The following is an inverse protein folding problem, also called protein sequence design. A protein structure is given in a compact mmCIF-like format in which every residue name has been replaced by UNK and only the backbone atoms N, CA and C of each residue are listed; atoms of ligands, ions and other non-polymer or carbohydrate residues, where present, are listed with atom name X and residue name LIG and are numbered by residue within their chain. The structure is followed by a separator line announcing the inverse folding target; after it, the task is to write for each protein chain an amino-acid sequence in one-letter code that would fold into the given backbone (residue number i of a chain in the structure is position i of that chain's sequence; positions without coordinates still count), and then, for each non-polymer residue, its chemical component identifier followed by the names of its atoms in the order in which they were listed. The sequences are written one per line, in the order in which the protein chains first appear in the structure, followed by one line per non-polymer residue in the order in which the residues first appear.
data_IF_969979787880
#
_entry.id   IF_969979787880
#
_cell.length_a   1.000
_cell.length_b   1.000
_cell.length_c   1.000
_cell.angle_alpha   90.00
_cell.angle_beta   90.00
_cell.angle_gamma   90.00
#
_symmetry.space_group_name_H-M   'P 1'
#
loop_
_entity.id
_entity.type
_entity.pdbx_description
1 polymer ?
#
# COMPACT_ATOMS: atom_id res chain seq x y z
N UNK A 1 -30.87 15.09 -23.86
CA UNK A 1 -30.14 13.29 -23.89
C UNK A 1 -28.98 13.53 -24.96
N UNK A 2 -27.38 13.24 -24.40
CA UNK A 2 -26.69 13.16 -25.54
C UNK A 2 -26.31 11.57 -25.70
N UNK A 3 -27.04 11.39 -26.99
CA UNK A 3 -26.44 10.07 -27.19
C UNK A 3 -25.39 9.38 -27.57
N UNK A 4 -24.88 8.50 -26.48
CA UNK A 4 -23.83 7.86 -26.36
C UNK A 4 -23.34 6.97 -27.55
N UNK A 5 -22.13 7.58 -28.25
CA UNK A 5 -21.92 6.57 -29.40
C UNK A 5 -21.43 5.39 -29.14
N UNK A 6 -22.11 4.46 -29.50
CA UNK A 6 -21.78 3.03 -30.19
C UNK A 6 -20.36 3.44 -30.33
N UNK A 7 -19.50 2.73 -29.89
CA UNK A 7 -18.23 2.83 -30.20
C UNK A 7 -18.03 1.80 -31.48
N UNK A 8 -17.32 2.31 -32.51
CA UNK A 8 -17.07 1.69 -33.99
C UNK A 8 -16.14 -0.10 -33.42
N UNK A 9 -17.02 -0.77 -34.38
CA UNK A 9 -16.73 -2.53 -34.69
C UNK A 9 -14.83 -2.40 -35.25
N UNK A 10 -14.36 -2.98 -34.17
CA UNK A 10 -13.10 -3.83 -34.96
C UNK A 10 -11.99 -4.06 -33.76
N UNK A 11 -12.50 -4.20 -32.55
CA UNK A 11 -11.08 -4.64 -31.38
C UNK A 11 -11.06 -5.44 -29.89
N UNK A 12 -12.54 -5.90 -30.28
CA UNK A 12 -13.02 -6.62 -29.71
C UNK A 12 -13.56 -6.25 -27.98
N UNK A 13 -13.63 -6.85 -26.52
CA UNK A 13 -13.38 -6.16 -25.21
C UNK A 13 -12.56 -5.57 -24.84
N UNK A 14 -11.39 -6.02 -25.29
CA UNK A 14 -9.63 -5.47 -25.26
C UNK A 14 -9.58 -4.02 -25.47
N UNK A 15 -10.12 -3.64 -26.17
CA UNK A 15 -10.18 -2.59 -27.18
C UNK A 15 -11.25 -1.44 -26.39
N UNK A 16 -12.36 -2.10 -26.33
CA UNK A 16 -13.81 -1.80 -25.69
C UNK A 16 -13.38 -1.36 -24.11
N UNK A 17 -12.37 -2.04 -23.60
CA UNK A 17 -11.84 -1.50 -22.13
C UNK A 17 -11.32 -0.41 -22.25
N UNK A 18 -9.89 -0.92 -22.67
CA UNK A 18 -9.10 0.29 -22.82
C UNK A 18 -9.45 1.79 -23.24
N UNK A 19 -10.53 1.57 -24.28
CA UNK A 19 -11.60 3.02 -24.39
C UNK A 19 -12.41 3.49 -22.88
N UNK A 20 -13.12 2.69 -22.22
CA UNK A 20 -13.55 3.22 -21.18
C UNK A 20 -12.34 3.69 -20.22
N UNK A 21 -10.84 3.06 -19.82
CA UNK A 21 -10.06 3.39 -18.97
C UNK A 21 -9.41 4.39 -19.26
N UNK A 22 -8.99 4.90 -20.88
CA UNK A 22 -8.88 6.11 -20.98
C UNK A 22 -9.48 7.26 -20.85
N UNK A 23 -11.18 6.79 -20.97
CA UNK A 23 -11.89 8.06 -20.44
C UNK A 23 -12.45 8.35 -19.24
N UNK A 24 -12.01 7.31 -18.32
CA UNK A 24 -12.30 7.52 -17.27
C UNK A 24 -11.57 7.35 -15.78
N UNK A 25 -10.53 6.56 -15.46
CA UNK A 25 -9.55 5.76 -15.08
C UNK A 25 -8.99 6.90 -14.94
N UNK A 26 -8.84 8.00 -14.93
CA UNK A 26 -7.81 9.26 -14.69
C UNK A 26 -8.24 9.58 -12.85
N UNK A 27 -9.97 9.40 -12.93
CA UNK A 27 -10.34 10.24 -11.93
C UNK A 27 -10.53 9.11 -10.42
N UNK A 28 -11.02 9.64 -9.69
CA UNK A 28 -11.46 9.14 -8.07
C UNK A 28 -12.44 9.20 -8.10
N UNK A 29 -13.72 8.62 -7.09
CA UNK A 29 -15.03 9.00 -6.88
C UNK A 29 -15.41 10.48 -6.38
N UNK A 30 -14.30 10.88 -6.03
CA UNK A 30 -14.57 12.42 -5.11
C UNK A 30 -14.10 13.24 -6.32
N UNK A 31 -13.85 13.52 -7.35
CA UNK A 31 -13.18 13.94 -8.64
C UNK A 31 -11.93 14.18 -8.52
N UNK A 32 -11.24 13.72 -7.39
CA UNK A 32 -9.97 14.14 -7.60
C UNK A 32 -9.25 13.00 -8.27
N UNK A 33 -7.60 13.37 -8.58
CA UNK A 33 -6.83 12.56 -10.02
C UNK A 33 -6.62 11.21 -9.39
N UNK A 34 -6.55 10.57 -9.44
CA UNK A 34 -6.46 9.08 -9.38
C UNK A 34 -4.92 8.89 -9.29
N UNK A 35 -4.31 8.53 -8.62
CA UNK A 35 -2.67 7.86 -8.79
C UNK A 35 -2.57 7.12 -9.67
N UNK A 36 -1.10 7.13 -10.19
CA UNK A 36 -1.01 5.87 -11.50
C UNK A 36 -1.10 4.48 -10.38
N UNK A 37 -0.44 4.62 -9.51
CA UNK A 37 -0.57 2.85 -8.67
C UNK A 37 -2.44 2.42 -9.03
N UNK A 38 -3.06 3.57 -8.41
CA UNK A 38 -4.84 3.63 -8.52
C UNK A 38 -4.85 3.47 -9.78
N UNK A 39 -5.04 3.56 -10.71
CA UNK A 39 -4.93 3.92 -12.42
C UNK A 39 -4.59 2.12 -12.73
N UNK A 40 -3.68 1.90 -12.56
CA UNK A 40 -2.84 0.65 -13.01
C UNK A 40 -3.49 -0.58 -12.17
N UNK A 41 -4.16 -0.73 -11.21
CA UNK A 41 -4.45 -1.49 -10.05
C UNK A 41 -6.03 -1.49 -10.57
N UNK A 42 -6.72 -0.41 -10.80
CA UNK A 42 -8.00 -0.45 -11.61
C UNK A 42 -7.99 -1.56 -12.56
N UNK A 43 -7.07 -1.00 -13.72
CA UNK A 43 -6.84 -1.56 -15.14
C UNK A 43 -6.54 -3.04 -15.28
N UNK A 44 -5.46 -3.55 -13.79
CA UNK A 44 -5.27 -5.04 -13.74
C UNK A 44 -6.54 -6.01 -12.88
N UNK A 45 -7.46 -5.16 -12.38
CA UNK A 45 -8.68 -6.09 -11.62
C UNK A 45 -9.67 -6.43 -13.16
N UNK A 46 -9.72 -5.31 -13.75
CA UNK A 46 -10.73 -5.30 -14.81
C UNK A 46 -10.45 -6.05 -16.08
N UNK A 47 -9.23 -6.27 -16.33
CA UNK A 47 -8.77 -6.91 -17.66
C UNK A 47 -8.42 -8.75 -17.21
N UNK A 48 -7.99 -8.77 -15.54
CA UNK A 48 -8.46 -10.09 -15.25
C UNK A 48 -9.62 -10.48 -15.05
N UNK A 49 -11.08 -9.65 -14.88
CA UNK A 49 -12.00 -10.24 -14.26
C UNK A 49 -12.91 -10.46 -15.92
N UNK A 50 -12.40 -9.46 -16.56
CA UNK A 50 -13.34 -9.48 -18.35
C UNK A 50 -12.62 -10.95 -18.33
N UNK A 51 -11.14 -11.33 -18.51
CA UNK A 51 -10.92 -12.34 -19.23
C UNK A 51 -11.47 -13.62 -18.19
N UNK A 52 -11.43 -13.84 -16.57
CA UNK A 52 -12.02 -14.49 -16.21
C UNK A 52 -13.60 -14.96 -16.52
N UNK A 53 -14.34 -14.08 -16.92
CA UNK A 53 -15.59 -14.14 -17.27
C UNK A 53 -15.73 -14.78 -18.93
N UNK A 54 -14.63 -14.60 -19.70
CA UNK A 54 -14.54 -15.28 -20.60
C UNK A 54 -14.15 -17.07 -21.01
N UNK A 55 -13.96 -17.44 -19.64
CA UNK A 55 -13.31 -18.60 -19.61
C UNK A 55 -14.52 -19.41 -18.77
N UNK A 56 -15.63 -18.34 -18.10
CA UNK A 56 -16.87 -19.18 -17.73
C UNK A 56 -17.23 -19.00 -18.73
N UNK A 57 -17.12 -18.74 -20.02
CA UNK A 57 -17.96 -19.04 -21.34
C UNK A 57 -18.84 -17.92 -21.40
N UNK A 58 -19.12 -16.40 -20.80
CA UNK A 58 -19.26 -15.41 -21.08
C UNK A 58 -18.20 -14.19 -21.46
N UNK A 59 -18.48 -14.44 -23.49
CA UNK A 59 -18.02 -14.33 -24.75
C UNK A 59 -18.41 -12.67 -25.19
N UNK A 60 -18.49 -11.44 -23.88
CA UNK A 60 -18.95 -10.18 -24.08
C UNK A 60 -18.05 -9.26 -25.01
N UNK A 61 -18.31 -9.46 -26.46
CA UNK A 61 -17.67 -8.06 -27.67
C UNK A 61 -17.46 -6.56 -27.05
N UNK A 62 -18.29 -6.36 -26.10
CA UNK A 62 -18.09 -4.83 -25.69
C UNK A 62 -18.24 -5.43 -24.31
N UNK A 63 -17.29 -4.58 -23.27
CA UNK A 63 -17.18 -4.09 -21.96
C UNK A 63 -18.66 -3.88 -21.50
N UNK A 64 -19.45 -2.77 -22.74
CA UNK A 64 -20.85 -1.93 -22.51
C UNK A 64 -22.13 -3.38 -22.47
N UNK A 65 -21.71 -4.53 -22.20
CA UNK A 65 -22.36 -5.71 -22.51
C UNK A 65 -22.36 -6.27 -20.95
N UNK A 66 -21.35 -5.75 -19.93
CA UNK A 66 -21.87 -6.33 -18.70
C UNK A 66 -22.72 -6.14 -18.09
N UNK A 67 -23.52 -7.03 -17.12
CA UNK A 67 -24.42 -6.87 -16.21
C UNK A 67 -24.42 -7.43 -15.25
N UNK A 68 -25.30 -7.58 -14.11
CA UNK A 68 -25.75 -8.05 -12.87
C UNK A 68 -25.11 -9.30 -12.44
N UNK A 69 -25.65 -9.96 -13.75
CA UNK A 69 -25.19 -11.67 -13.67
C UNK A 69 -23.78 -11.99 -13.83
N UNK A 70 -23.07 -11.33 -14.79
CA UNK A 70 -21.62 -11.07 -14.49
C UNK A 70 -20.51 -10.92 -13.61
N UNK A 71 -21.56 -9.92 -12.41
CA UNK A 71 -20.90 -9.73 -11.41
C UNK A 71 -20.91 -10.84 -10.62
N UNK A 72 -22.10 -11.65 -10.38
CA UNK A 72 -22.34 -12.65 -9.75
C UNK A 72 -21.29 -13.88 -9.62
N UNK A 73 -21.03 -14.13 -11.38
CA UNK A 73 -20.35 -14.98 -11.72
C UNK A 73 -18.91 -15.03 -11.60
N UNK A 74 -17.99 -13.36 -11.34
CA UNK A 74 -16.88 -13.26 -10.98
C UNK A 74 -16.68 -13.01 -9.52
N UNK A 75 -17.92 -12.66 -8.76
CA UNK A 75 -17.75 -12.93 -7.06
C UNK A 75 -17.56 -14.64 -6.96
N UNK A 76 -18.71 -15.00 -6.90
CA UNK A 76 -18.39 -16.81 -6.50
C UNK A 76 -17.29 -17.35 -7.18
N UNK A 77 -16.75 -17.04 -8.68
CA UNK A 77 -14.97 -17.43 -8.92
C UNK A 77 -13.89 -17.08 -7.76
N UNK A 78 -14.73 -15.82 -7.62
CA UNK A 78 -13.00 -15.47 -6.67
C UNK A 78 -13.02 -15.66 -5.02
N UNK A 79 -14.86 -16.08 -4.43
CA UNK A 79 -14.98 -16.86 -3.40
C UNK A 79 -14.07 -18.38 -3.50
N UNK A 80 -14.53 -18.86 -4.47
CA UNK A 80 -13.93 -20.16 -4.65
C UNK A 80 -12.63 -20.72 -4.14
N UNK A 81 -11.90 -19.56 -5.68
CA UNK A 81 -10.45 -19.34 -5.52
C UNK A 81 -9.79 -19.25 -4.14
N UNK A 82 -10.40 -18.89 -3.04
CA UNK A 82 -10.12 -17.81 -1.84
C UNK A 82 -9.76 -16.68 -1.49
N UNK A 83 -9.85 -15.80 -2.56
CA UNK A 83 -8.93 -14.79 -2.55
C UNK A 83 -9.69 -14.06 -1.01
N UNK A 84 -8.62 -13.63 -0.43
CA UNK A 84 -8.76 -12.55 0.77
C UNK A 84 -9.96 -12.12 0.98
N UNK A 85 -10.62 -11.40 1.73
CA UNK A 85 -11.53 -10.70 2.12
C UNK A 85 -11.74 -9.58 1.50
N UNK A 86 -10.31 -8.78 2.10
CA UNK A 86 -9.78 -7.24 1.42
C UNK A 86 -9.60 -7.03 -0.66
N UNK A 87 -9.23 -8.49 -1.01
CA UNK A 87 -9.44 -8.43 -2.37
C UNK A 87 -10.34 -8.75 -2.80
N UNK A 88 -11.28 -9.25 -2.34
CA UNK A 88 -12.89 -9.25 -2.76
C UNK A 88 -13.56 -8.20 -2.95
N UNK A 89 -13.56 -7.20 -1.53
CA UNK A 89 -14.14 -6.15 -1.34
C UNK A 89 -13.53 -5.06 -2.59
N UNK A 90 -12.06 -5.37 -2.90
CA UNK A 90 -11.29 -4.30 -3.23
C UNK A 90 -11.68 -4.20 -5.09
N UNK A 91 -12.10 -5.34 -5.37
CA UNK A 91 -12.39 -6.28 -6.38
C UNK A 91 -13.76 -5.54 -7.06
N UNK A 92 -15.09 -5.74 -6.23
CA UNK A 92 -15.94 -5.73 -6.36
C UNK A 92 -16.44 -4.01 -6.31
N UNK A 93 -15.46 -3.09 -5.58
CA UNK A 93 -15.59 -1.88 -5.64
C UNK A 93 -15.46 -1.48 -6.86
N UNK A 94 -13.72 -1.86 -7.75
CA UNK A 94 -13.67 -1.36 -8.69
C UNK A 94 -14.65 -1.88 -10.25
N UNK A 95 -15.31 -2.62 -9.83
CA UNK A 95 -16.16 -3.42 -10.75
C UNK A 95 -17.64 -2.37 -10.71
N UNK A 96 -17.39 -1.53 -9.29
CA UNK A 96 -18.74 -0.59 -9.13
C UNK A 96 -18.52 0.66 -9.72
N UNK A 97 -17.31 0.86 -9.85
CA UNK A 97 -16.37 2.05 -10.21
C UNK A 97 -17.20 2.28 -11.54
N UNK A 98 -16.50 0.52 -12.21
CA UNK A 98 -16.56 0.75 -13.97
C UNK A 98 -18.15 0.49 -14.07
N UNK A 99 -18.83 0.21 -13.96
CA UNK A 99 -20.28 0.23 -13.94
C UNK A 99 -20.89 1.47 -14.24
N UNK A 100 -20.42 2.36 -13.54
CA UNK A 100 -21.18 3.86 -13.31
C UNK A 100 -19.99 4.35 -14.60
N UNK A 101 -18.81 3.92 -14.47
CA UNK A 101 -18.38 4.66 -15.79
C UNK A 101 -18.83 4.16 -17.58
N UNK A 102 -19.71 2.90 -17.36
CA UNK A 102 -20.42 2.61 -18.46
C UNK A 102 -22.25 2.51 -18.92
N UNK A 103 -22.00 3.81 -17.43
CA UNK A 103 -24.03 4.30 -17.60
C UNK A 103 -24.75 3.57 -16.82
N UNK A 104 -23.73 2.46 -15.90
CA UNK A 104 -24.82 1.37 -14.98
C UNK A 104 -24.54 1.22 -13.95
N UNK A 105 -24.24 2.86 -13.17
CA UNK A 105 -24.31 3.13 -11.42
C UNK A 105 -25.81 2.36 -10.88
N UNK A 106 -25.38 2.11 -9.58
CA UNK A 106 -25.90 1.10 -9.22
C UNK A 106 -26.24 -0.19 -9.27
N UNK A 107 -25.67 -0.84 -10.38
CA UNK A 107 -25.45 -2.00 -11.12
C UNK A 107 -25.23 -3.54 -10.24
N UNK A 108 -24.12 -2.33 -10.09
CA UNK A 108 -23.19 -3.41 -8.46
C UNK A 108 -22.74 -3.14 -7.10
N UNK A 109 -24.22 -3.32 -6.70
CA UNK A 109 -24.77 -3.94 -5.69
C UNK A 109 -23.14 -3.81 -4.07
N UNK A 110 -23.81 -4.27 -3.19
CA UNK A 110 -23.08 -4.30 -1.53
C UNK A 110 -22.37 -5.39 -1.63
N UNK A 111 -21.07 -5.61 -1.44
CA UNK A 111 -20.33 -6.83 -1.25
C UNK A 111 -21.23 -8.17 -0.84
N UNK A 112 -21.40 -7.85 -0.05
CA UNK A 112 -22.49 -8.87 0.83
C UNK A 112 -23.31 -9.55 0.43
N UNK A 113 -24.18 -9.35 -0.53
CA UNK A 113 -25.54 -9.70 -1.55
C UNK A 113 -24.48 -10.76 -2.67
N UNK A 114 -23.05 -10.71 -3.24
CA UNK A 114 -22.32 -11.33 -3.90
C UNK A 114 -21.50 -12.60 -3.15
N UNK A 115 -21.25 -12.37 -1.64
CA UNK A 115 -20.45 -13.79 -1.50
C UNK A 115 -21.12 -14.44 0.14
N UNK A 116 -20.63 -15.34 0.37
CA UNK A 116 -21.22 -16.14 1.34
C UNK A 116 -21.13 -15.20 2.72
N UNK A 117 -21.92 -15.25 4.00
CA UNK A 117 -21.98 -14.84 5.08
C UNK A 117 -20.89 -14.70 5.69
N UNK A 118 -20.08 -13.55 6.11
CA UNK A 118 -18.65 -13.24 6.65
C UNK A 118 -17.44 -13.53 5.57
N UNK A 119 -17.41 -14.16 4.18
CA UNK A 119 -16.29 -14.18 3.44
C UNK A 119 -15.35 -13.06 3.17
N UNK A 120 -16.26 -11.52 3.20
CA UNK A 120 -16.29 -10.21 3.25
C UNK A 120 -15.40 -9.42 4.38
N UNK A 121 -16.04 -10.24 5.64
CA UNK A 121 -15.46 -10.16 6.68
C UNK A 121 -14.35 -9.31 7.01
N UNK A 122 -13.83 -8.58 7.80
CA UNK A 122 -12.45 -7.75 8.04
C UNK A 122 -12.14 -7.13 8.89
N UNK A 123 -11.40 -7.38 10.07
CA UNK A 123 -10.94 -6.11 11.00
C UNK A 123 -9.83 -5.34 10.60
N UNK A 124 -10.04 -4.37 11.03
CA UNK A 124 -9.36 -3.02 10.74
C UNK A 124 -8.07 -2.74 11.95
N UNK A 125 -8.38 -3.66 13.40
CA UNK A 125 -7.48 -3.64 14.20
C UNK A 125 -6.85 -4.93 13.91
N UNK A 126 -5.33 -4.75 14.24
CA UNK A 126 -4.61 -5.53 14.28
C UNK A 126 -4.43 -6.73 16.05
N UNK A 127 -4.08 -7.47 15.82
CA UNK A 127 -4.04 -8.68 17.20
C UNK A 127 -2.85 -9.81 17.19
N UNK A 128 -2.01 -9.48 16.32
CA UNK A 128 -0.73 -9.63 16.31
C UNK A 128 0.27 -8.57 15.84
N UNK A 129 1.57 -8.85 17.07
CA UNK A 129 2.66 -7.65 15.99
C UNK A 129 3.35 -8.36 14.69
N UNK A 130 3.82 -7.50 13.65
CA UNK A 130 3.82 -7.74 12.31
C UNK A 130 5.18 -7.52 12.11
N UNK A 131 5.89 -7.11 13.44
CA UNK A 131 7.22 -6.50 13.38
C UNK A 131 7.98 -7.99 12.84
N UNK A 132 9.40 -7.90 12.28
CA UNK A 132 10.64 -8.69 12.57
C UNK A 132 10.78 -9.16 13.81
N UNK A 133 10.96 -8.35 14.92
CA UNK A 133 11.57 -8.57 16.27
C UNK A 133 10.20 -9.75 16.56
N UNK A 134 8.77 -9.25 16.19
CA UNK A 134 8.07 -10.74 16.80
C UNK A 134 7.78 -11.93 16.23
N UNK A 135 8.51 -11.73 14.76
CA UNK A 135 8.83 -13.43 13.95
C UNK A 135 10.31 -13.93 14.79
N UNK A 136 10.77 -13.30 15.67
CA UNK A 136 12.21 -13.93 16.23
C UNK A 136 13.45 -13.39 15.38
N UNK A 137 13.26 -12.34 14.49
CA UNK A 137 14.36 -11.63 13.66
C UNK A 137 15.32 -10.81 14.72
N UNK A 138 16.30 -11.09 14.68
CA UNK A 138 17.89 -10.01 14.31
C UNK A 138 17.65 -8.97 13.86
N UNK A 139 17.31 -7.82 13.91
CA UNK A 139 16.68 -6.58 12.99
C UNK A 139 18.02 -6.13 12.31
N UNK A 140 18.91 -5.85 13.51
CA UNK A 140 20.35 -5.46 13.02
C UNK A 140 21.16 -6.29 12.50
N UNK A 141 21.44 -7.54 12.58
CA UNK A 141 21.90 -8.65 11.72
C UNK A 141 20.99 -8.75 10.52
N UNK A 142 19.95 -8.83 10.31
CA UNK A 142 18.98 -8.61 8.92
C UNK A 142 19.36 -7.52 8.05
N UNK A 143 19.74 -6.31 8.88
CA UNK A 143 19.75 -5.61 8.09
C UNK A 143 20.87 -4.95 7.57
N UNK A 144 22.20 -5.81 8.66
CA UNK A 144 23.59 -5.81 8.00
C UNK A 144 23.89 -7.07 6.79
N UNK A 145 23.11 -7.58 6.54
CA UNK A 145 22.70 -8.70 5.56
C UNK A 145 22.34 -8.24 4.61
N UNK A 146 21.36 -7.63 4.53
CA UNK A 146 20.59 -6.93 3.06
C UNK A 146 21.81 -5.65 2.66
N UNK A 147 22.52 -5.01 3.53
CA UNK A 147 23.63 -4.06 3.36
C UNK A 147 24.53 -4.66 2.57
N UNK A 148 24.94 -6.16 3.07
CA UNK A 148 26.10 -6.64 2.38
C UNK A 148 25.88 -7.28 1.13
N UNK A 149 24.77 -7.41 0.80
CA UNK A 149 24.32 -8.26 -0.13
C UNK A 149 24.03 -6.77 -1.39
N UNK A 150 23.27 -5.92 -1.34
CA UNK A 150 23.29 -4.50 -1.67
C UNK A 150 23.30 -2.84 -0.95
N UNK A 151 24.53 -2.76 -0.92
CA UNK A 151 24.32 -1.34 0.35
C UNK A 151 23.14 -0.19 0.15
N UNK A 152 22.89 -0.19 -1.20
CA UNK A 152 21.41 1.00 -1.77
C UNK A 152 20.67 0.32 -1.22
N UNK A 153 19.84 -0.58 -1.61
CA UNK A 153 18.72 -1.67 -0.59
C UNK A 153 18.73 -1.81 0.72
N UNK A 154 20.08 -1.75 1.30
CA UNK A 154 20.62 -1.91 2.75
C UNK A 154 19.67 -0.45 3.51
N UNK A 155 20.65 0.36 2.91
CA UNK A 155 20.36 1.92 3.39
C UNK A 155 18.51 2.09 3.07
N UNK A 156 17.70 1.37 1.83
CA UNK A 156 16.39 2.24 2.33
C UNK A 156 15.73 0.77 2.95
N UNK A 157 16.35 -0.41 3.24
CA UNK A 157 15.59 -1.02 4.56
C UNK A 157 16.06 -0.30 6.26
N UNK A 158 16.51 0.28 6.30
CA UNK A 158 17.36 1.07 7.28
C UNK A 158 16.61 2.21 8.02
N UNK A 159 16.34 2.94 6.63
CA UNK A 159 15.03 3.71 6.61
C UNK A 159 13.86 3.47 7.12
N UNK A 160 13.41 2.45 6.85
CA UNK A 160 12.22 1.76 6.71
C UNK A 160 12.41 1.21 8.37
N UNK A 161 13.41 1.18 8.89
CA UNK A 161 13.39 0.55 10.32
C UNK A 161 13.05 1.51 11.21
N UNK A 162 14.35 2.59 10.83
CA UNK A 162 14.80 3.76 11.76
C UNK A 162 13.81 4.74 11.87
N UNK A 163 13.19 5.42 10.65
CA UNK A 163 12.51 6.53 10.54
C UNK A 163 10.95 5.97 10.00
N UNK A 164 10.30 4.28 10.04
CA UNK A 164 8.71 3.89 9.71
C UNK A 164 8.41 4.30 8.38
N UNK A 165 9.54 4.38 7.42
CA UNK A 165 9.23 5.53 6.13
C UNK A 165 8.19 3.80 5.34
N UNK A 166 7.93 4.03 4.31
CA UNK A 166 7.10 3.03 3.11
C UNK A 166 8.24 3.06 2.27
N UNK A 167 8.58 1.75 1.95
CA UNK A 167 9.50 1.56 0.67
C UNK A 167 9.42 2.29 -0.45
N UNK A 168 8.36 2.57 -0.69
CA UNK A 168 8.56 4.04 -1.75
C UNK A 168 9.33 5.13 -1.33
N UNK A 169 8.74 5.93 -0.03
CA UNK A 169 9.14 6.72 0.74
C UNK A 169 10.81 6.97 0.34
N UNK A 170 11.57 5.24 0.95
CA UNK A 170 12.88 5.16 1.28
C UNK A 170 13.18 5.26 0.02
N UNK A 171 12.70 4.78 -1.08
CA UNK A 171 13.15 4.87 -2.30
C UNK A 171 13.70 6.00 -3.14
N UNK A 172 12.80 7.20 -2.33
CA UNK A 172 12.61 8.35 -3.08
C UNK A 172 12.52 9.47 -2.48
N UNK A 173 13.58 9.37 -0.97
CA UNK A 173 13.71 9.96 -0.63
C UNK A 173 14.90 10.81 -1.02
N UNK A 174 14.72 12.41 -0.92
CA UNK A 174 16.07 12.80 -0.93
C UNK A 174 16.66 13.77 0.05
N UNK A 175 17.75 13.19 0.45
CA UNK A 175 18.12 13.54 1.74
C UNK A 175 18.28 14.89 2.22
N UNK A 176 18.82 15.68 0.80
CA UNK A 176 19.72 16.72 1.09
C UNK A 176 18.33 17.68 1.02
N UNK A 177 17.63 17.51 0.78
CA UNK A 177 16.03 18.23 0.50
C UNK A 177 15.13 17.79 2.18
N UNK A 178 15.04 16.67 2.25
CA UNK A 178 14.45 16.47 3.64
C UNK A 178 14.70 16.82 5.11
N UNK A 179 16.09 16.23 5.33
CA UNK A 179 16.66 16.86 6.49
C UNK A 179 16.17 18.24 6.73
N UNK A 180 15.57 18.82 7.78
CA UNK A 180 15.85 20.09 8.48
C UNK A 180 16.51 20.00 9.82
N UNK A 181 17.36 19.39 10.09
CA UNK A 181 18.34 19.58 11.25
C UNK A 181 17.34 18.47 11.97
N UNK A 182 16.31 19.17 12.96
CA UNK A 182 15.92 18.31 13.91
C UNK A 182 14.26 17.08 13.88
N UNK A 183 14.48 17.19 11.81
CA UNK A 183 13.20 16.13 11.89
C UNK A 183 13.51 16.21 10.34
N UNK A 184 12.90 14.94 9.66
CA UNK A 184 13.17 14.45 8.32
C UNK A 184 11.44 14.91 7.65
N UNK A 185 11.43 15.81 6.57
CA UNK A 185 10.76 16.02 6.11
C UNK A 185 10.21 15.30 5.03
N UNK A 186 8.91 14.54 4.64
CA UNK A 186 8.41 13.52 3.69
C UNK A 186 7.56 13.86 2.78
N UNK A 187 8.23 14.60 1.63
CA UNK A 187 7.03 15.41 0.89
C UNK A 187 6.81 14.84 -0.46
N UNK A 188 7.52 13.52 -0.54
CA UNK A 188 7.94 12.33 -1.87
C UNK A 188 7.83 10.84 -1.64
N UNK A 189 6.87 10.49 -2.89
CA UNK A 189 6.64 9.16 -2.43
C UNK A 189 5.45 8.78 -1.52
N UNK A 190 5.10 9.50 -0.97
CA UNK A 190 4.28 9.66 0.02
C UNK A 190 2.53 9.12 -0.33
N UNK A 191 2.04 8.50 0.45
CA UNK A 191 0.68 8.05 0.44
C UNK A 191 -0.77 9.18 -0.08
N UNK A 192 -0.82 9.22 -1.15
CA UNK A 192 -2.06 10.21 -1.10
C UNK A 192 -1.35 11.69 -1.34
N UNK A 193 -0.22 11.73 -1.16
CA UNK A 193 0.25 13.18 -1.17
C UNK A 193 0.58 13.70 -0.41
N UNK A 194 0.43 13.44 0.75
CA UNK A 194 0.43 13.60 2.61
C UNK A 194 1.61 13.75 2.78
N UNK A 195 2.21 15.21 2.99
CA UNK A 195 3.53 15.42 3.90
C UNK A 195 3.55 14.95 5.15
N UNK A 196 4.76 14.35 5.46
CA UNK A 196 4.73 14.29 7.46
C UNK A 196 6.18 14.71 7.51
N UNK A 197 6.45 14.89 9.08
CA UNK A 197 7.36 14.81 9.83
C UNK A 197 8.19 13.54 10.30
N UNK A 198 9.23 13.49 10.28
CA UNK A 198 9.59 12.42 11.86
C UNK A 198 11.07 13.24 12.25
N UNK A 199 10.83 12.90 13.79
CA UNK A 199 11.89 13.30 14.71
C UNK A 199 13.25 13.04 14.09
N UNK A 200 14.19 13.71 14.26
CA UNK A 200 15.46 13.07 14.31
C UNK A 200 16.37 13.25 15.47
N UNK A 201 16.04 12.50 16.59
CA UNK A 201 15.99 12.91 17.81
C UNK A 201 16.90 11.48 18.72
N UNK A 202 17.68 11.14 17.81
CA UNK A 202 18.78 10.51 18.38
C UNK A 202 19.80 10.36 17.29
N UNK A 203 21.23 10.04 17.85
CA UNK A 203 22.31 10.03 17.24
C UNK A 203 22.44 8.81 15.91
N UNK A 204 21.75 7.68 15.66
CA UNK A 204 21.17 7.02 15.14
C UNK A 204 20.49 7.10 13.84
N UNK A 205 20.13 8.26 14.24
CA UNK A 205 18.72 8.91 13.05
C UNK A 205 19.48 9.63 12.30
N UNK A 206 20.17 10.52 13.60
CA UNK A 206 21.43 11.70 11.72
C UNK A 206 22.52 10.95 11.64
N UNK A 207 23.17 9.89 11.84
CA UNK A 207 24.04 9.23 11.55
C UNK A 207 24.07 8.28 10.23
N UNK A 208 22.70 7.69 10.00
CA UNK A 208 21.62 7.23 8.99
C UNK A 208 21.17 7.97 7.86
N UNK A 209 20.97 9.39 8.31
CA UNK A 209 20.63 10.47 7.21
C UNK A 209 22.09 10.94 6.69
N UNK A 210 23.01 10.99 7.38
CA UNK A 210 23.67 12.03 6.54
C UNK A 210 24.85 10.57 5.58
N UNK A 211 24.49 8.93 6.26
CA UNK A 211 24.85 8.14 5.02
C UNK A 211 23.89 8.19 3.93
N UNK A 212 22.39 8.53 4.21
CA UNK A 212 21.88 8.51 2.90
C UNK A 212 21.98 9.62 2.01
N UNK A 213 22.74 11.21 2.52
CA UNK A 213 23.47 11.74 1.53
C UNK A 213 24.24 11.46 0.72
N UNK A 214 25.19 10.61 1.16
CA UNK A 214 26.58 9.66 0.34
C UNK A 214 25.99 9.32 -1.05
N UNK A 215 24.79 8.53 -0.52
CA UNK A 215 23.79 7.90 -1.41
C UNK A 215 23.21 8.78 -2.75
N UNK A 216 23.16 9.96 -2.56
CA UNK A 216 22.20 11.24 -3.52
C UNK A 216 23.81 12.09 -3.74
N UNK A 217 23.74 11.67 -5.23
CA UNK A 217 25.06 12.82 -5.79
C UNK A 217 24.86 14.30 -5.57
N UNK A 218 23.59 14.89 -6.08
CA UNK A 218 22.99 15.70 -6.26
C UNK A 218 21.92 16.49 -5.16
N UNK A 219 21.85 17.28 -5.10
CA UNK A 219 21.18 18.04 -3.55
C UNK A 219 19.31 17.41 -4.17
N UNK A 220 19.24 17.55 -5.57
CA UNK A 220 18.11 17.12 -5.62
C UNK A 220 18.13 15.33 -6.04
N UNK A 221 19.29 14.71 -5.99
CA UNK A 221 18.81 12.94 -6.21
C UNK A 221 18.16 12.39 -5.05
N UNK A 222 17.65 11.26 -5.36
CA UNK A 222 17.07 10.61 -4.23
C UNK A 222 18.12 9.21 -3.97
N UNK A 223 17.63 8.36 -3.09
CA UNK A 223 18.35 7.27 -2.13
C UNK A 223 17.82 6.39 -3.39
N UNK A 224 17.43 6.25 -4.74
CA UNK A 224 17.19 5.28 -5.40
C UNK A 224 18.59 4.73 -6.55
N UNK A 225 18.72 4.51 -7.28
CA UNK A 225 19.59 3.98 -8.30
C UNK A 225 19.56 5.27 -9.24
N UNK A 226 20.13 6.03 -10.20
CA UNK A 226 20.15 7.41 -11.01
C UNK A 226 19.92 6.22 -12.06
N UNK A 227 20.38 5.50 -12.62
CA UNK A 227 20.30 4.44 -13.84
C UNK A 227 19.21 3.89 -13.68
N UNK A 228 18.08 3.92 -12.86
CA UNK A 228 17.43 2.65 -12.76
C UNK A 228 15.76 3.70 -12.65
N UNK A 229 14.56 3.13 -13.77
CA UNK A 229 13.03 3.66 -13.48
C UNK A 229 12.92 3.12 -11.96
N UNK A 230 11.86 3.94 -11.43
CA UNK A 230 11.06 3.54 -9.88
C UNK A 230 10.58 1.98 -10.02
N UNK A 231 9.96 1.87 -11.42
CA UNK A 231 9.69 0.26 -11.52
C UNK A 231 10.97 -0.72 -11.64
N UNK A 232 11.91 -0.48 -11.92
CA UNK A 232 13.00 -1.39 -12.06
C UNK A 232 13.46 -1.08 -10.81
N UNK A 233 13.94 -0.12 -9.96
CA UNK A 233 14.40 0.12 -8.69
C UNK A 233 13.15 -0.77 -7.28
N UNK A 234 11.98 -0.58 -7.69
CA UNK A 234 11.10 -1.49 -6.63
C UNK A 234 11.53 -2.75 -7.13
N UNK A 235 11.34 -3.69 -8.41
CA UNK A 235 11.51 -4.75 -8.93
C UNK A 235 13.34 -5.24 -8.25
N UNK A 236 13.93 -4.49 -8.19
CA UNK A 236 15.51 -4.97 -7.77
C UNK A 236 15.25 -4.73 -5.66
N UNK A 237 14.75 -4.24 -5.77
CA UNK A 237 15.00 -3.82 -4.13
C UNK A 237 14.22 -5.36 -3.22
N UNK A 238 12.74 -5.35 -4.29
CA UNK A 238 11.57 -6.69 -3.98
C UNK A 238 12.80 -8.11 -4.24
N UNK A 239 13.60 -7.80 -5.30
CA UNK A 239 14.60 -9.54 -5.57
C UNK A 239 15.38 -9.35 -4.23
N UNK A 240 16.66 -8.28 -3.97
CA UNK A 240 17.48 -8.51 -2.95
C UNK A 240 16.63 -8.75 -1.25
N UNK A 241 15.59 -8.48 -1.24
CA UNK A 241 14.93 -9.09 0.25
C UNK A 241 14.50 -10.23 -0.54
N UNK A 242 14.09 -10.87 -1.04
CA UNK A 242 13.65 -12.09 -1.35
C UNK A 242 14.72 -13.10 -1.10
N UNK A 243 16.04 -12.59 -1.70
CA UNK A 243 17.77 -13.09 -1.96
C UNK A 243 18.38 -13.30 -0.37
N UNK A 244 17.73 -12.16 0.65
CA UNK A 244 18.09 -12.54 1.59
C UNK A 244 16.74 -12.85 2.69
N UNK A 245 15.91 -13.83 2.23
CA UNK A 245 14.86 -14.68 2.90
C UNK A 245 13.92 -13.74 3.94
N UNK A 246 13.54 -12.61 3.13
CA UNK A 246 12.48 -11.49 3.26
C UNK A 246 11.40 -11.72 2.58
N UNK A 247 10.91 -12.65 2.84
CA UNK A 247 9.28 -12.92 1.78
C UNK A 247 8.22 -13.03 2.84
N UNK A 248 7.15 -12.79 2.51
CA UNK A 248 5.93 -13.46 3.46
C UNK A 248 5.53 -14.79 3.76
N UNK A 249 5.85 -15.42 3.02
CA UNK A 249 6.11 -17.11 3.41
C UNK A 249 6.85 -16.88 4.95
N UNK A 250 7.81 -16.06 5.34
CA UNK A 250 8.79 -16.32 6.04
C UNK A 250 8.11 -15.32 7.27
N UNK A 251 7.17 -14.55 7.35
CA UNK A 251 6.24 -13.65 8.41
C UNK A 251 7.04 -12.46 7.82
N UNK A 252 7.96 -12.01 7.17
CA UNK A 252 9.14 -10.94 6.91
C UNK A 252 8.95 -9.88 5.83
N UNK A 253 7.94 -8.73 5.80
CA UNK A 253 8.04 -7.78 4.54
C UNK A 253 8.88 -6.30 4.76
N UNK A 254 8.90 -6.12 4.13
CA UNK A 254 9.14 -4.48 4.09
C UNK A 254 8.61 -3.87 5.56
N UNK A 255 7.09 -3.92 5.30
CA UNK A 255 6.09 -3.20 6.07
C UNK A 255 6.16 -3.77 7.65
N UNK A 256 6.69 -4.47 7.42
CA UNK A 256 7.21 -5.26 9.17
C UNK A 256 7.93 -4.42 9.79
N UNK A 257 9.11 -4.20 8.94
CA UNK A 257 9.98 -2.91 10.02
C UNK A 257 8.97 -1.61 10.29
N UNK A 258 7.90 -1.00 9.85
CA UNK A 258 7.04 -0.01 10.08
C UNK A 258 6.38 -0.01 11.04
N UNK A 259 5.60 -1.60 11.28
CA UNK A 259 5.12 -2.35 12.84
C UNK A 259 5.87 -1.99 13.59
N UNK A 260 7.37 -2.92 13.62
CA UNK A 260 8.22 -2.49 14.39
C UNK A 260 8.53 -0.83 15.03
N UNK A 261 8.64 -0.12 14.12
CA UNK A 261 8.62 1.49 14.64
C UNK A 261 7.81 2.05 15.09
N UNK A 262 6.36 1.50 14.89
CA UNK A 262 5.10 2.17 15.33
C UNK A 262 5.24 1.72 16.65
N UNK A 263 5.48 0.55 16.99
CA UNK A 263 5.19 -0.55 18.50
C UNK A 263 6.24 0.51 19.07
N UNK A 264 8.14 0.51 18.64
CA UNK A 264 8.64 0.82 19.36
C UNK A 264 8.31 2.66 19.90
N UNK A 265 7.81 3.08 18.98
CA UNK A 265 7.75 4.57 18.74
C UNK A 265 6.35 4.94 19.86
N UNK A 266 5.63 3.84 19.83
CA UNK A 266 4.42 3.97 20.81
C UNK A 266 5.16 3.60 22.12
N UNK A 267 5.50 2.84 22.60
CA UNK A 267 6.20 2.46 24.10
C UNK A 267 7.42 3.55 24.49
N UNK A 268 7.92 4.18 23.52
CA UNK A 268 9.02 5.74 23.88
C UNK A 268 7.95 6.86 24.52
N UNK A 269 7.06 7.11 23.89
CA UNK A 269 5.93 8.06 24.32
C UNK A 269 4.60 7.73 25.18
N UNK A 270 4.19 6.21 25.58
CA UNK A 270 3.14 5.58 26.26
C UNK A 270 3.74 5.15 28.13
N UNK A 271 4.98 5.17 27.65
CA UNK A 271 6.42 4.49 28.41
C UNK A 271 5.80 3.15 29.14
N UNK A 272 5.08 2.41 28.12
CA UNK A 272 4.52 0.85 28.24
C UNK A 272 4.24 -0.12 26.53
N UNK A 273 4.68 -1.64 26.86
CA UNK A 273 4.38 -1.75 25.20
C UNK A 273 3.17 -1.61 24.74
N UNK A 274 2.39 -1.56 23.35
CA UNK A 274 1.23 -1.56 22.74
C UNK A 274 0.59 -2.82 23.09
N UNK A 275 -0.75 -2.85 23.15
CA UNK A 275 -1.33 -4.07 23.07
C UNK A 275 -1.19 -5.18 22.38
N UNK A 276 -0.66 -5.32 21.09
CA UNK A 276 -0.38 -6.07 20.34
C UNK A 276 0.93 -7.00 20.85
N UNK A 277 1.78 -6.16 21.66
CA UNK A 277 2.81 -6.80 22.35
C UNK A 277 2.84 -6.93 23.88
N UNK A 278 1.51 -6.90 24.27
CA UNK A 278 1.12 -7.75 25.40
C UNK A 278 0.76 -6.84 26.83
N UNK A 279 1.14 -5.20 26.13
CA UNK A 279 0.82 -4.22 27.23
C UNK A 279 -0.46 -3.67 27.57
N UNK A 280 -0.71 -3.05 28.62
CA UNK A 280 -2.36 -2.60 28.95
C UNK A 280 -2.31 -1.22 28.18
N UNK A 281 -2.99 -0.95 27.99
CA UNK A 281 -3.33 0.35 28.01
C UNK A 281 -3.09 1.52 29.06
N UNK A 282 -2.18 2.66 28.96
CA UNK A 282 -2.01 3.64 29.79
C UNK A 282 -3.59 4.10 30.12
N UNK A 283 -3.91 5.17 30.77
CA UNK A 283 -4.69 6.20 31.16
C UNK A 283 -5.12 6.56 29.39
N UNK A 284 -6.54 7.11 29.43
CA UNK A 284 -6.97 6.97 27.59
C UNK A 284 -6.39 8.31 27.31
N UNK A 285 -5.81 9.57 28.23
CA UNK A 285 -5.32 10.80 27.51
C UNK A 285 -3.82 10.51 27.02
N UNK A 286 -3.22 9.86 27.44
CA UNK A 286 -1.62 8.95 27.01
C UNK A 286 -1.81 8.37 25.78
N UNK A 287 -2.44 7.29 26.12
CA UNK A 287 -2.74 6.57 25.44
C UNK A 287 -3.20 7.26 23.79
N UNK A 288 -4.52 8.38 24.30
CA UNK A 288 -4.73 9.05 22.84
C UNK A 288 -3.38 9.94 21.74
N UNK A 289 -2.89 10.77 23.06
CA UNK A 289 -1.62 11.07 22.74
C UNK A 289 -0.60 10.43 21.63
N UNK A 290 0.23 9.22 22.35
CA UNK A 290 1.03 8.44 21.75
C UNK A 290 0.48 7.95 20.29
N UNK A 291 -1.00 7.86 20.32
CA UNK A 291 -1.51 6.85 19.33
C UNK A 291 -1.52 8.05 17.94
N UNK A 292 -1.65 9.69 18.42
CA UNK A 292 -1.98 10.50 17.53
C UNK A 292 -0.57 10.87 17.19
N UNK A 293 0.73 11.16 17.75
CA UNK A 293 1.94 11.34 17.08
C UNK A 293 2.51 10.16 16.81
N UNK A 294 2.08 8.97 17.21
CA UNK A 294 2.54 7.49 15.94
C UNK A 294 1.99 7.92 14.91
N UNK A 295 0.60 8.15 14.55
CA UNK A 295 0.06 8.19 13.39
C UNK A 295 0.43 9.11 12.19
N UNK A 296 0.94 10.51 12.96
CA UNK A 296 1.08 11.63 12.24
C UNK A 296 2.23 11.10 11.86
N UNK A 297 3.75 10.50 12.57
CA UNK A 297 4.69 10.24 12.09
C UNK A 297 4.86 8.88 10.62
N UNK A 298 3.67 8.51 11.26
CA UNK A 298 3.47 7.45 9.97
C UNK A 298 2.57 8.14 8.87
N UNK A 299 2.40 9.17 9.02
CA UNK A 299 1.17 10.11 8.04
C UNK A 299 -0.07 9.89 7.57
N UNK A 300 -0.57 9.09 9.13
CA UNK A 300 -1.76 9.24 9.12
C UNK A 300 -2.43 10.56 9.66
N UNK A 301 -3.99 11.19 9.78
CA UNK A 301 -4.54 11.66 10.18
C UNK A 301 -5.57 11.72 11.41
N UNK A 302 -5.22 10.34 11.55
CA UNK A 302 -6.21 10.15 12.90
C UNK A 302 -5.31 8.77 13.47
N UNK A 303 -5.86 9.22 14.89
CA UNK A 303 -5.25 8.00 16.00
C UNK A 303 -5.36 6.59 15.80
N UNK A 304 -7.00 6.85 15.43
CA UNK A 304 -7.40 5.11 15.19
C UNK A 304 -6.73 4.26 13.87
N UNK A 305 -6.24 5.43 13.29
CA UNK A 305 -5.47 4.45 11.89
C UNK A 305 -4.11 3.36 12.60
N UNK A 306 -4.11 3.87 13.83
CA UNK A 306 -2.74 3.24 14.33
C UNK A 306 -3.12 0.93 15.20
N UNK A 307 -4.37 1.30 14.97
CA UNK A 307 -4.99 0.17 15.33
C UNK A 307 -4.61 -0.79 14.60
N UNK A 308 -4.27 -0.79 12.90
CA UNK A 308 -3.71 -1.67 12.36
C UNK A 308 -2.11 -1.79 12.43
N UNK A 309 -1.36 -1.37 13.58
CA UNK A 309 0.02 -1.32 14.07
C UNK A 309 -0.17 -2.00 15.57
N UNK A 310 -0.96 -0.85 16.49
CA UNK A 310 -0.75 -1.07 17.76
C UNK A 310 -1.70 -2.60 18.38
N UNK A 311 -2.83 -2.79 17.70
CA UNK A 311 -3.87 -2.96 18.39
C UNK A 311 -4.92 -2.25 18.86
N UNK A 312 -5.89 -2.81 19.92
CA UNK A 312 -6.94 -1.60 20.28
C UNK A 312 -6.42 -1.96 21.90
#
# INVERSE_FOLDING_TARGET
MAKLARGTAGGGWKASLAAVLKAHNNAKVDGSVASHATRDKRADVLYAGFKLLREQGYKLDTVHGFRGKHMEVLAKAWEERGLSPSTLQNNLSTFRIFAGWIGKAGMVERTEKYVSPGAASRSSINTQDKSWTAAGVDVAAKLAEVAAKDARVGLQVALQAIFGLRAREAMQLRPHVADKGSYLALTVGTKGGRDRVVPIDTPEKRALIDRAKTFAAAKLASTSDPNRTLAQAKNHYYHVLRSCGITRADGLTGHGLRHGYANDRYEQIAGQPSPVRGGTAPDRDTDQAARLEVAEELGHSRASVTTHYLGR
#
